data_IF_643600755144
#
_entry.id   IF_643600755144
#
_cell.length_a   1.000
_cell.length_b   1.000
_cell.length_c   1.000
_cell.angle_alpha   90.00
_cell.angle_beta   90.00
_cell.angle_gamma   90.00
#
_symmetry.space_group_name_H-M   'P 1'
#
loop_
_entity.id
_entity.type
_entity.pdbx_description
1 polymer ?
#
# COMPACT_ATOMS: atom_id res chain seq x y z
N UNK A 1 8.94 32.37 -51.95
CA UNK A 1 9.12 31.25 -52.91
C UNK A 1 9.77 30.62 -53.16
N UNK A 2 9.60 29.38 -52.16
CA UNK A 2 10.41 28.43 -51.66
C UNK A 2 11.35 27.61 -53.18
N UNK A 3 12.80 27.17 -53.07
CA UNK A 3 13.16 25.97 -53.10
C UNK A 3 14.76 25.90 -53.12
N UNK A 4 15.41 25.21 -51.72
CA UNK A 4 15.70 24.21 -52.19
C UNK A 4 17.90 24.59 -52.03
N UNK A 5 18.16 24.06 -50.82
CA UNK A 5 19.39 24.11 -50.66
C UNK A 5 19.79 22.70 -49.99
N UNK A 6 20.53 21.93 -50.23
CA UNK A 6 20.41 20.69 -49.31
C UNK A 6 21.64 20.57 -48.52
N UNK A 7 21.65 20.16 -47.20
CA UNK A 7 22.59 20.40 -46.46
C UNK A 7 22.82 18.55 -46.12
N UNK A 8 24.34 17.80 -46.27
CA UNK A 8 24.27 16.50 -46.22
C UNK A 8 24.32 15.66 -44.48
N UNK A 9 23.60 14.61 -44.99
CA UNK A 9 23.63 12.85 -44.35
C UNK A 9 25.05 13.46 -43.79
N UNK A 10 25.59 13.70 -42.62
CA UNK A 10 26.93 13.10 -41.66
C UNK A 10 26.63 13.35 -40.18
N UNK A 11 26.08 13.22 -39.66
CA UNK A 11 26.11 12.60 -38.01
C UNK A 11 25.40 11.74 -37.52
N UNK A 12 24.51 10.56 -38.45
CA UNK A 12 24.54 9.28 -37.09
C UNK A 12 25.36 8.46 -36.53
N UNK A 13 25.58 8.76 -35.30
CA UNK A 13 26.09 8.04 -34.22
C UNK A 13 26.58 9.31 -33.45
N UNK A 14 25.46 9.51 -32.38
CA UNK A 14 25.19 10.32 -31.56
C UNK A 14 25.22 9.16 -30.18
N UNK A 15 26.11 8.87 -29.66
CA UNK A 15 25.93 7.78 -28.57
C UNK A 15 24.85 8.88 -27.04
N UNK A 16 23.75 7.76 -27.54
CA UNK A 16 22.80 8.25 -26.40
C UNK A 16 23.34 7.56 -25.66
N UNK A 17 23.73 9.05 -24.27
CA UNK A 17 23.98 8.63 -23.23
C UNK A 17 22.64 7.93 -22.41
N UNK A 18 22.78 6.65 -21.99
CA UNK A 18 21.74 6.17 -21.43
C UNK A 18 22.09 6.92 -19.88
N UNK A 19 21.09 7.65 -19.76
CA UNK A 19 21.26 7.87 -18.30
C UNK A 19 21.12 6.71 -17.00
N UNK A 20 21.86 6.53 -16.44
CA UNK A 20 21.97 5.40 -15.85
C UNK A 20 20.97 5.30 -14.40
N UNK A 21 20.33 4.28 -14.34
CA UNK A 21 19.22 4.44 -13.12
C UNK A 21 20.08 4.47 -12.13
N UNK A 22 19.04 5.03 -11.36
CA UNK A 22 19.60 5.70 -9.74
C UNK A 22 19.35 4.06 -9.55
N UNK A 23 20.02 4.02 -8.20
CA UNK A 23 20.44 2.48 -7.39
C UNK A 23 19.08 2.31 -6.87
N UNK A 24 18.36 2.82 -6.43
CA UNK A 24 16.62 2.42 -6.53
C UNK A 24 15.52 2.08 -7.45
N UNK A 25 16.13 2.62 -8.19
CA UNK A 25 15.15 2.57 -9.80
C UNK A 25 15.68 1.21 -10.41
N UNK A 26 16.84 0.93 -10.37
CA UNK A 26 17.22 -0.26 -10.68
C UNK A 26 16.84 -1.87 -9.33
N UNK A 27 16.78 -1.72 -8.30
CA UNK A 27 15.79 -2.45 -7.75
C UNK A 27 14.54 -2.68 -7.71
N UNK A 28 13.88 -1.55 -8.05
CA UNK A 28 12.33 -1.30 -8.56
C UNK A 28 12.47 -2.21 -10.00
N UNK A 29 13.03 -1.89 -11.02
CA UNK A 29 13.25 -2.92 -12.42
C UNK A 29 13.10 -4.43 -11.93
N UNK A 30 14.54 -4.44 -10.78
CA UNK A 30 14.46 -6.34 -10.30
C UNK A 30 12.87 -6.90 -10.10
N UNK A 31 12.34 -5.97 -9.95
CA UNK A 31 11.17 -6.53 -8.92
C UNK A 31 9.69 -6.48 -9.61
N UNK A 32 10.30 -5.74 -11.12
CA UNK A 32 8.73 -5.13 -11.75
C UNK A 32 7.92 -6.43 -12.26
N UNK A 33 7.00 -7.13 -11.93
CA UNK A 33 6.08 -7.55 -13.17
C UNK A 33 6.38 -7.12 -14.56
N UNK A 34 6.85 -8.04 -15.44
CA UNK A 34 6.54 -7.50 -16.82
C UNK A 34 5.43 -8.60 -17.64
N UNK A 35 4.55 -7.65 -17.80
CA UNK A 35 3.22 -8.17 -18.74
C UNK A 35 3.47 -8.18 -20.03
N UNK A 36 4.27 -8.93 -20.65
CA UNK A 36 4.18 -8.49 -22.55
C UNK A 36 2.57 -8.54 -23.23
N UNK A 37 2.49 -7.98 -24.08
CA UNK A 37 1.44 -8.55 -24.73
C UNK A 37 0.86 -9.64 -25.73
N UNK A 38 0.08 -10.29 -25.88
CA UNK A 38 -0.07 -11.39 -26.28
C UNK A 38 0.79 -11.90 -27.49
N UNK A 39 1.64 -10.64 -28.31
CA UNK A 39 2.40 -11.06 -29.56
C UNK A 39 4.01 -10.67 -29.09
N UNK A 40 4.04 -10.28 -28.24
CA UNK A 40 5.93 -9.51 -27.53
C UNK A 40 5.83 -11.08 -27.06
N UNK A 41 5.02 -11.51 -26.27
CA UNK A 41 5.15 -13.11 -25.12
C UNK A 41 4.87 -14.20 -26.17
N UNK A 42 4.80 -14.10 -27.70
CA UNK A 42 5.47 -15.19 -28.43
C UNK A 42 6.73 -14.73 -28.88
N UNK A 43 7.20 -14.02 -28.43
CA UNK A 43 8.99 -13.81 -29.16
C UNK A 43 10.06 -13.56 -27.45
N UNK A 44 9.34 -13.20 -26.14
CA UNK A 44 9.88 -13.03 -25.34
C UNK A 44 9.49 -13.53 -23.52
N UNK A 45 9.97 -14.41 -23.38
CA UNK A 45 9.79 -14.88 -21.93
C UNK A 45 9.69 -13.73 -20.77
N UNK A 46 9.37 -13.36 -19.87
CA UNK A 46 9.01 -12.93 -18.92
C UNK A 46 10.38 -13.41 -17.88
N UNK A 47 11.65 -12.79 -17.63
CA UNK A 47 12.62 -12.61 -17.02
C UNK A 47 11.80 -13.92 -15.62
N UNK A 48 12.62 -14.48 -15.23
CA UNK A 48 12.26 -15.29 -13.69
C UNK A 48 12.98 -13.85 -13.27
N UNK A 49 12.03 -14.14 -11.82
CA UNK A 49 12.19 -13.17 -10.52
C UNK A 49 13.15 -13.79 -9.72
N UNK A 50 14.03 -13.23 -9.11
CA UNK A 50 15.21 -14.13 -7.92
C UNK A 50 14.46 -12.95 -6.78
N UNK A 51 13.82 -13.70 -5.97
CA UNK A 51 13.63 -13.35 -4.49
C UNK A 51 14.52 -13.78 -3.05
N UNK A 52 15.64 -14.09 -3.22
CA UNK A 52 16.57 -14.78 -2.59
C UNK A 52 16.89 -13.76 -1.57
N UNK A 53 17.24 -12.47 -2.15
CA UNK A 53 17.23 -11.05 -1.23
C UNK A 53 16.60 -10.38 -0.55
N UNK A 54 15.24 -11.11 -0.87
CA UNK A 54 13.79 -10.47 -0.31
C UNK A 54 13.88 -10.88 0.80
N UNK A 55 13.73 -9.71 2.42
CA UNK A 55 13.73 -10.27 3.72
C UNK A 55 12.01 -10.87 3.96
N UNK A 56 11.86 -11.57 4.85
CA UNK A 56 10.95 -12.51 5.15
C UNK A 56 10.82 -12.40 6.43
N UNK A 57 10.08 -11.57 7.50
CA UNK A 57 10.15 -11.45 8.73
C UNK A 57 8.50 -12.53 9.16
N UNK A 58 7.99 -13.40 8.30
CA UNK A 58 7.30 -14.26 8.94
C UNK A 58 8.18 -15.94 8.97
N UNK A 59 9.30 -16.06 7.95
CA UNK A 59 10.40 -17.08 8.59
C UNK A 59 11.56 -16.37 8.60
N UNK A 60 12.50 -15.94 9.48
CA UNK A 60 13.20 -14.79 9.85
C UNK A 60 15.01 -16.42 9.66
N UNK A 61 14.39 -17.17 9.65
CA UNK A 61 15.82 -18.43 9.43
C UNK A 61 15.49 -18.88 7.98
N UNK A 62 14.69 -18.34 7.23
CA UNK A 62 14.55 -18.62 5.68
C UNK A 62 15.19 -17.47 4.87
N UNK A 63 15.97 -16.05 5.47
CA UNK A 63 16.88 -15.07 5.09
C UNK A 63 17.90 -15.51 5.03
N UNK A 64 18.63 -15.05 4.23
CA UNK A 64 19.85 -14.79 4.14
C UNK A 64 20.56 -14.45 5.14
N UNK A 65 22.19 -15.26 5.21
CA UNK A 65 22.93 -14.79 6.86
C UNK A 65 23.07 -12.83 6.97
N UNK A 66 23.22 -12.56 5.56
CA UNK A 66 22.90 -10.66 5.50
C UNK A 66 21.95 -10.30 5.82
N UNK A 67 20.68 -10.86 5.57
CA UNK A 67 19.53 -10.37 6.21
C UNK A 67 19.24 -10.78 7.42
N UNK A 68 19.77 -11.83 7.66
CA UNK A 68 19.48 -11.82 9.43
C UNK A 68 20.03 -11.34 10.31
N UNK A 69 21.10 -11.13 10.07
CA UNK A 69 22.18 -9.98 10.65
C UNK A 69 21.43 -8.91 10.80
N UNK A 70 20.36 -8.30 9.95
CA UNK A 70 19.96 -7.37 10.23
C UNK A 70 18.46 -6.95 11.30
N UNK A 71 17.91 -7.97 11.05
CA UNK A 71 16.66 -8.31 11.70
C UNK A 71 16.77 -8.52 13.07
N UNK A 72 16.11 -7.74 14.09
CA UNK A 72 16.10 -7.68 15.45
C UNK A 72 14.73 -7.53 15.97
N UNK A 73 14.45 -8.72 16.63
CA UNK A 73 13.42 -9.07 17.36
C UNK A 73 12.90 -7.91 18.39
N UNK A 74 11.74 -7.50 18.42
CA UNK A 74 11.35 -6.27 19.32
C UNK A 74 11.04 -7.20 21.09
N UNK A 75 11.63 -6.79 21.85
CA UNK A 75 11.53 -7.72 23.14
C UNK A 75 10.21 -6.32 23.81
N UNK A 76 9.42 -6.71 24.54
CA UNK A 76 8.58 -6.22 25.16
C UNK A 76 9.69 -5.13 26.46
N UNK A 77 8.44 -4.13 27.39
CA UNK A 77 9.45 -3.00 27.90
C UNK A 77 9.96 -3.74 29.63
N UNK A 78 9.24 -5.08 29.43
CA UNK A 78 9.91 -5.81 30.51
C UNK A 78 10.95 -7.06 30.51
N UNK A 79 11.55 -6.62 29.15
CA UNK A 79 12.75 -7.64 28.41
C UNK A 79 11.67 -9.48 27.93
N UNK A 80 10.65 -9.50 27.95
CA UNK A 80 10.16 -10.60 27.61
C UNK A 80 9.97 -10.55 25.85
N UNK A 81 9.55 -11.90 25.27
CA UNK A 81 9.19 -11.54 23.74
C UNK A 81 7.80 -12.49 23.33
N UNK A 82 7.14 -12.85 24.38
CA UNK A 82 6.22 -14.14 23.97
C UNK A 82 4.84 -13.00 23.82
N UNK A 83 5.02 -11.80 24.47
CA UNK A 83 3.41 -10.79 24.01
C UNK A 83 2.85 -10.66 23.32
N UNK A 84 3.89 -10.31 21.90
CA UNK A 84 3.68 -10.03 20.56
C UNK A 84 4.82 -10.00 19.84
N UNK A 85 4.78 -10.35 18.92
CA UNK A 85 5.70 -10.39 17.33
C UNK A 85 5.91 -9.03 16.74
N UNK A 86 7.07 -8.53 16.71
CA UNK A 86 7.54 -7.33 15.88
C UNK A 86 8.84 -7.63 16.00
N UNK A 87 9.35 -6.84 14.27
CA UNK A 87 10.87 -6.61 14.22
C UNK A 87 11.19 -5.30 14.18
N UNK A 88 12.27 -4.86 13.67
CA UNK A 88 12.73 -3.94 13.90
C UNK A 88 14.13 -4.55 12.50
N UNK A 89 14.46 -3.40 11.35
CA UNK A 89 15.50 -3.84 10.62
C UNK A 89 16.61 -2.55 10.72
N UNK A 90 18.05 -3.61 11.17
CA UNK A 90 19.23 -2.33 11.23
C UNK A 90 19.57 -1.44 9.80
N UNK A 91 19.03 -2.33 8.32
CA UNK A 91 19.33 -1.34 6.98
C UNK A 91 18.35 -0.17 7.43
N UNK A 92 17.16 0.10 7.82
CA UNK A 92 16.14 0.73 7.54
C UNK A 92 15.90 1.56 9.28
N UNK A 93 17.04 2.13 10.00
CA UNK A 93 16.35 2.08 11.02
C UNK A 93 14.84 2.86 11.47
N UNK A 94 13.95 2.52 12.08
CA UNK A 94 13.01 3.20 12.77
C UNK A 94 11.78 2.04 11.41
N UNK A 95 12.15 1.59 11.16
CA UNK A 95 10.82 0.39 10.60
C UNK A 95 10.62 -0.38 11.49
N UNK A 96 9.36 -0.75 11.65
CA UNK A 96 9.02 -1.77 12.74
C UNK A 96 8.30 -2.84 11.59
N UNK A 97 8.01 -3.81 11.90
CA UNK A 97 7.37 -5.04 11.16
C UNK A 97 6.32 -6.04 12.05
N UNK A 98 5.12 -5.70 11.91
CA UNK A 98 4.21 -6.87 12.76
C UNK A 98 3.70 -7.67 12.27
N UNK A 99 4.19 -9.41 11.89
CA UNK A 99 4.08 -10.08 11.10
C UNK A 99 2.99 -10.52 11.26
N UNK A 100 2.00 -11.03 10.12
CA UNK A 100 0.60 -11.31 10.51
C UNK A 100 -0.06 -11.20 11.91
N UNK A 101 -0.22 -9.69 12.54
CA UNK A 101 -0.83 -9.41 13.72
C UNK A 101 -2.12 -9.09 13.79
N UNK A 102 -2.71 -9.16 12.69
CA UNK A 102 -4.16 -9.31 12.68
C UNK A 102 -4.86 -10.74 12.01
N UNK A 103 -5.92 -10.77 13.30
CA UNK A 103 -6.39 -11.94 12.97
C UNK A 103 -7.07 -12.51 11.60
N UNK A 104 -7.33 -13.68 10.93
CA UNK A 104 -8.22 -13.87 10.25
C UNK A 104 -9.46 -12.78 10.06
N UNK A 105 -10.20 -12.90 11.08
CA UNK A 105 -11.37 -12.21 11.32
C UNK A 105 -11.37 -10.95 11.00
N UNK A 106 -10.38 -10.03 11.85
CA UNK A 106 -9.97 -8.59 10.80
C UNK A 106 -9.66 -8.88 9.69
N UNK A 107 -9.23 -9.55 9.01
CA UNK A 107 -8.86 -9.42 7.85
C UNK A 107 -9.90 -9.21 7.38
N UNK A 108 -10.71 -10.38 7.18
CA UNK A 108 -12.11 -10.48 6.80
C UNK A 108 -12.78 -9.13 7.07
N UNK A 109 -13.19 -8.29 8.07
CA UNK A 109 -13.69 -7.39 8.18
C UNK A 109 -13.37 -6.34 7.47
N UNK A 110 -11.93 -5.87 7.88
CA UNK A 110 -11.70 -5.03 6.90
C UNK A 110 -11.55 -5.04 5.23
N UNK A 111 -10.92 -5.88 4.05
CA UNK A 111 -11.49 -6.24 3.21
C UNK A 111 -12.67 -5.93 2.72
N UNK A 112 -13.76 -6.52 3.41
CA UNK A 112 -15.69 -6.56 3.90
C UNK A 112 -15.56 -4.89 3.14
N UNK A 113 -15.49 -4.05 4.76
CA UNK A 113 -15.22 -2.86 4.58
C UNK A 113 -14.43 -1.89 3.35
N UNK A 114 -13.00 -2.46 3.34
CA UNK A 114 -12.61 -1.53 1.60
C UNK A 114 -13.06 -1.56 0.62
N UNK A 115 -14.04 -3.04 0.36
CA UNK A 115 -14.75 -2.98 -0.76
C UNK A 115 -15.96 -2.41 -0.51
N UNK A 116 -16.60 -2.76 0.16
CA UNK A 116 -18.47 -1.96 0.75
C UNK A 116 -18.15 -0.45 1.05
N UNK A 117 -17.43 -0.08 2.03
CA UNK A 117 -17.41 0.55 2.79
C UNK A 117 -16.78 2.23 2.27
N UNK A 118 -15.34 2.05 2.48
CA UNK A 118 -14.35 2.82 1.98
C UNK A 118 -14.47 3.80 0.61
N UNK A 119 -14.68 3.02 0.22
CA UNK A 119 -14.98 3.68 -1.36
C UNK A 119 -16.16 4.60 -1.91
N UNK A 120 -16.87 4.72 -0.23
CA UNK A 120 -18.44 5.32 -0.93
C UNK A 120 -18.03 6.92 -0.61
N UNK A 121 -18.77 7.46 -1.81
CA UNK A 121 -18.08 9.05 -1.97
C UNK A 121 -19.83 9.68 -1.18
N UNK A 122 -20.48 9.11 -0.73
CA UNK A 122 -21.84 10.01 0.38
C UNK A 122 -20.96 10.15 1.73
N UNK A 123 -19.57 9.40 1.88
CA UNK A 123 -18.92 10.14 3.19
C UNK A 123 -17.49 10.56 2.74
N UNK A 124 -17.14 10.53 1.56
CA UNK A 124 -16.18 11.07 1.42
C UNK A 124 -15.87 11.68 0.00
N UNK A 125 -15.18 12.63 -0.58
CA UNK A 125 -15.25 12.97 -1.84
C UNK A 125 -14.32 11.84 -2.66
N UNK A 126 -14.19 10.76 -2.57
CA UNK A 126 -13.84 9.42 -3.38
C UNK A 126 -14.65 9.53 -4.48
N UNK A 127 -13.54 9.38 -5.60
CA UNK A 127 -14.42 9.82 -6.87
C UNK A 127 -13.61 8.10 -7.38
N UNK A 128 -14.32 7.63 -8.76
CA UNK A 128 -13.85 6.56 -9.96
C UNK A 128 -12.70 7.30 -10.75
N UNK A 129 -11.45 7.26 -9.52
CA UNK A 129 -9.78 7.12 -11.04
C UNK A 129 -9.82 9.24 -10.79
N UNK A 130 -8.79 9.58 -10.69
CA UNK A 130 -7.98 10.74 -10.66
C UNK A 130 -8.04 11.21 -12.11
N UNK A 131 -7.89 10.45 -13.10
CA UNK A 131 -8.01 10.11 -14.70
C UNK A 131 -9.36 10.69 -15.25
N UNK A 132 -10.45 10.11 -14.45
CA UNK A 132 -11.29 10.15 -15.21
C UNK A 132 -11.94 11.49 -15.83
N UNK A 133 -12.22 11.54 -16.82
CA UNK A 133 -12.79 13.19 -17.49
C UNK A 133 -14.03 13.70 -16.70
N UNK A 134 -14.83 12.44 -16.48
CA UNK A 134 -15.99 12.45 -15.79
C UNK A 134 -16.04 11.97 -14.01
N UNK A 135 -15.53 12.77 -13.01
CA UNK A 135 -15.33 11.96 -11.67
C UNK A 135 -16.82 11.54 -11.49
N UNK A 136 -17.07 10.19 -10.99
CA UNK A 136 -18.53 9.62 -11.05
C UNK A 136 -18.67 9.30 -9.37
N UNK A 137 -19.32 9.42 -8.92
CA UNK A 137 -19.93 9.00 -7.33
C UNK A 137 -19.89 7.46 -7.01
N UNK A 138 -19.92 7.15 -5.94
CA UNK A 138 -19.82 5.43 -5.84
C UNK A 138 -20.01 5.34 -4.79
N UNK A 139 -20.82 4.11 -4.60
CA UNK A 139 -21.32 3.79 -3.17
C UNK A 139 -20.32 2.58 -2.39
N UNK A 140 -19.33 2.05 -3.06
CA UNK A 140 -18.55 0.82 -3.24
C UNK A 140 -17.16 1.34 -3.76
N UNK A 141 -15.97 0.19 -3.55
CA UNK A 141 -15.09 -0.40 -4.25
C UNK A 141 -15.55 -0.55 -6.01
N UNK A 142 -15.37 -0.05 -7.29
CA UNK A 142 -15.60 -0.29 -8.21
C UNK A 142 -14.34 -0.43 -9.33
N UNK A 143 -13.55 -1.26 -10.32
CA UNK A 143 -13.10 -0.72 -10.87
C UNK A 143 -13.42 0.50 -11.67
N UNK A 144 -12.03 1.03 -12.15
CA UNK A 144 -10.76 1.55 -12.25
C UNK A 144 -10.05 2.39 -10.51
N UNK A 145 -10.86 2.28 -9.68
CA UNK A 145 -10.82 2.67 -8.47
C UNK A 145 -8.94 2.46 -8.01
N UNK A 146 -8.18 3.21 -7.46
CA UNK A 146 -6.94 3.27 -6.96
C UNK A 146 -6.65 3.59 -5.77
N UNK A 147 -7.69 4.31 -5.07
CA UNK A 147 -7.61 4.77 -3.88
C UNK A 147 -8.99 5.27 -3.51
N UNK A 148 -8.99 5.19 -2.49
CA UNK A 148 -10.03 6.51 -1.28
C UNK A 148 -9.13 6.65 0.16
N UNK A 149 -9.87 7.62 0.48
CA UNK A 149 -9.64 8.49 1.87
C UNK A 149 -10.81 8.39 2.82
N UNK A 150 -9.95 8.15 4.04
CA UNK A 150 -10.80 7.74 5.55
C UNK A 150 -10.22 9.45 6.15
N UNK A 151 -10.87 9.54 7.46
CA UNK A 151 -10.76 10.87 8.23
C UNK A 151 -10.41 12.19 7.42
N UNK A 152 -9.32 13.46 7.62
CA UNK A 152 -8.91 14.10 6.78
C UNK A 152 -8.81 13.82 5.49
N UNK A 153 -9.29 14.44 4.56
CA UNK A 153 -9.25 14.09 3.27
C UNK A 153 -8.00 14.91 2.42
N UNK A 154 -7.31 14.18 1.77
CA UNK A 154 -5.90 14.14 1.16
C UNK A 154 -6.48 14.77 -0.06
N UNK A 155 -5.74 16.38 -0.24
CA UNK A 155 -6.00 16.51 -1.39
C UNK A 155 -4.22 16.43 -3.06
N UNK A 156 -4.54 15.83 -3.36
CA UNK A 156 -4.22 15.64 -4.24
C UNK A 156 -2.70 16.77 -5.38
N UNK A 157 -3.91 17.29 -5.80
CA UNK A 157 -3.18 18.69 -6.62
C UNK A 157 -2.56 19.30 -5.91
N UNK A 158 -2.89 19.71 -4.65
CA UNK A 158 -2.14 20.80 -3.69
C UNK A 158 -0.99 20.29 -2.96
N UNK A 159 -1.38 18.44 -2.80
CA UNK A 159 -0.73 17.73 -2.38
C UNK A 159 -0.46 18.41 -0.27
N UNK A 160 -1.98 18.59 0.17
CA UNK A 160 -1.92 18.98 1.43
C UNK A 160 -3.31 18.60 1.96
N UNK A 161 -3.69 18.55 3.21
CA UNK A 161 -4.62 18.03 4.37
C UNK A 161 -5.35 19.43 4.28
N UNK A 162 -6.95 19.30 4.42
CA UNK A 162 -7.48 20.73 4.91
C UNK A 162 -8.38 20.05 6.20
N UNK A 163 -8.33 20.76 7.36
CA UNK A 163 -8.75 20.53 8.33
C UNK A 163 -10.76 20.75 8.16
N UNK A 164 -11.14 21.30 7.31
CA UNK A 164 -12.70 21.30 7.59
C UNK A 164 -13.07 20.41 6.17
N UNK A 165 -12.76 19.00 5.53
CA UNK A 165 -12.40 17.98 5.07
C UNK A 165 -12.84 16.79 5.52
N UNK A 166 -13.44 16.17 5.81
CA UNK A 166 -13.30 15.44 6.50
C UNK A 166 -14.05 14.28 6.59
N UNK A 167 -13.92 13.01 6.73
CA UNK A 167 -14.49 11.42 7.10
C UNK A 167 -15.20 11.18 8.31
N UNK A 168 -15.63 10.52 9.63
CA UNK A 168 -15.30 9.48 10.19
C UNK A 168 -14.29 8.74 9.87
N UNK A 169 -13.58 8.31 10.88
CA UNK A 169 -12.78 7.32 10.74
C UNK A 169 -12.47 6.39 11.40
N UNK A 170 -12.56 4.53 10.75
CA UNK A 170 -13.11 3.30 11.54
C UNK A 170 -12.33 3.22 12.79
N UNK A 171 -13.01 3.20 13.77
CA UNK A 171 -12.79 2.80 14.85
C UNK A 171 -11.84 1.52 14.97
N UNK A 172 -11.91 0.86 14.63
CA UNK A 172 -11.18 -0.73 14.19
C UNK A 172 -9.42 -0.57 13.81
N UNK A 173 -9.52 0.51 12.78
CA UNK A 173 -8.20 0.94 12.19
C UNK A 173 -7.68 1.92 13.51
N UNK A 174 -7.97 2.51 14.35
CA UNK A 174 -7.65 3.36 15.24
C UNK A 174 -7.28 2.31 16.01
N UNK A 175 -8.37 1.89 16.93
CA UNK A 175 -7.43 0.95 17.73
C UNK A 175 -6.64 0.03 17.81
N UNK A 176 -6.79 -0.56 16.57
CA UNK A 176 -5.91 -1.37 16.17
C UNK A 176 -4.29 -0.70 16.13
N UNK A 177 -4.02 0.22 15.49
CA UNK A 177 -2.91 0.87 15.54
C UNK A 177 -2.55 1.73 16.46
N UNK A 178 -3.42 2.61 17.28
CA UNK A 178 -2.81 2.56 18.51
C UNK A 178 -2.51 1.78 19.73
N UNK A 179 -3.15 0.50 19.58
CA UNK A 179 -2.62 -0.52 20.34
C UNK A 179 -1.18 -1.08 19.75
N UNK A 180 -1.31 -1.23 18.73
CA UNK A 180 0.19 -1.82 18.48
C UNK A 180 1.44 -1.07 18.67
N UNK A 181 0.85 0.62 18.38
CA UNK A 181 2.11 1.81 18.70
C UNK A 181 2.44 1.66 20.42
N UNK A 182 1.63 1.13 21.48
CA UNK A 182 1.81 1.44 22.77
C UNK A 182 2.05 0.22 23.25
N UNK A 183 2.47 -0.91 22.02
CA UNK A 183 3.75 -1.83 22.41
C UNK A 183 5.06 -1.62 22.38
N UNK A 184 5.08 -0.92 21.64
CA UNK A 184 6.49 -0.58 21.06
C UNK A 184 6.81 1.36 21.05
N UNK A 185 6.24 1.66 21.99
CA UNK A 185 6.73 3.26 22.73
C UNK A 185 8.01 3.08 23.31
N UNK A 186 8.40 2.16 23.52
CA UNK A 186 9.60 1.42 24.79
C UNK A 186 10.89 1.40 23.75
N UNK A 187 10.57 1.16 21.90
CA UNK A 187 11.57 1.09 21.07
C UNK A 187 12.61 2.19 21.40
N UNK A 188 14.33 2.05 21.66
CA UNK A 188 14.83 2.76 21.09
C UNK A 188 16.09 1.87 20.06
N UNK A 189 16.64 2.56 19.28
CA UNK A 189 17.42 1.84 18.56
C UNK A 189 18.33 3.20 17.55
N UNK A 190 19.32 3.13 17.77
CA UNK A 190 20.44 4.14 17.00
C UNK A 190 20.57 5.60 17.40
N UNK A 191 19.82 5.55 18.83
CA UNK A 191 19.66 7.18 18.97
C UNK A 191 18.35 7.76 18.66
N UNK A 192 17.49 6.87 17.80
CA UNK A 192 16.20 7.33 17.60
C UNK A 192 14.93 6.47 18.79
N UNK A 193 14.18 7.20 19.42
CA UNK A 193 12.88 6.88 19.49
C UNK A 193 11.71 7.33 19.52
N UNK A 194 10.92 6.19 19.42
CA UNK A 194 9.38 6.50 18.72
C UNK A 194 8.75 7.44 18.79
N UNK A 195 8.51 7.72 19.84
CA UNK A 195 8.33 9.59 20.85
C UNK A 195 9.06 9.85 21.20
N UNK A 196 10.05 10.79 20.37
CA UNK A 196 10.89 11.66 21.21
C UNK A 196 10.28 12.37 21.94
N UNK A 197 10.91 12.99 23.29
CA UNK A 197 10.35 13.69 24.05
C UNK A 197 10.87 15.21 23.88
N UNK A 198 9.51 15.58 23.55
CA UNK A 198 10.45 17.38 23.12
C UNK A 198 11.01 17.96 24.31
N UNK A 199 11.77 18.95 24.18
CA UNK A 199 12.76 19.38 25.54
C UNK A 199 11.22 20.11 26.41
N UNK A 200 11.02 19.89 27.34
CA UNK A 200 10.22 21.01 28.24
C UNK A 200 9.08 20.41 28.34
N UNK A 201 8.65 18.95 27.70
CA UNK A 201 7.33 18.48 27.95
C UNK A 201 7.36 17.77 29.42
N UNK A 202 6.37 17.88 30.38
CA UNK A 202 6.21 16.64 31.23
C UNK A 202 5.58 15.50 30.11
N UNK A 203 5.57 14.35 30.72
CA UNK A 203 5.70 13.30 29.64
C UNK A 203 4.54 13.28 29.07
N UNK A 204 3.38 13.67 29.40
CA UNK A 204 2.09 12.99 29.56
C UNK A 204 1.28 13.25 28.58
N UNK A 205 1.65 13.65 27.25
CA UNK A 205 0.66 13.46 25.64
C UNK A 205 1.75 13.53 24.28
N UNK A 206 2.23 12.53 24.41
CA UNK A 206 2.48 11.41 23.13
C UNK A 206 2.48 10.74 22.16
N UNK A 207 0.67 10.73 22.53
CA UNK A 207 -0.08 9.35 21.75
C UNK A 207 -0.57 9.70 20.80
N UNK A 208 0.41 8.48 20.06
CA UNK A 208 -0.21 8.21 18.07
C UNK A 208 -1.65 8.42 18.14
N UNK A 209 -2.16 9.20 17.26
CA UNK A 209 -3.60 9.30 17.13
C UNK A 209 -4.02 9.41 15.14
N UNK A 210 -4.38 8.09 14.41
CA UNK A 210 -4.70 8.39 13.38
C UNK A 210 -5.68 9.51 12.90
N UNK A 211 -5.32 10.15 11.86
CA UNK A 211 -6.31 11.37 11.59
C UNK A 211 -6.94 11.22 10.31
N UNK A 212 -6.19 10.14 9.67
CA UNK A 212 -6.30 10.39 8.43
C UNK A 212 -6.13 8.51 7.48
N UNK A 213 -6.80 7.99 6.49
CA UNK A 213 -6.21 6.87 6.00
C UNK A 213 -6.26 6.85 4.57
N UNK A 214 -4.75 6.54 3.42
CA UNK A 214 -5.23 6.73 2.53
C UNK A 214 -5.39 4.64 2.04
N UNK A 215 -6.74 4.54 1.62
CA UNK A 215 -6.67 3.28 1.41
C UNK A 215 -6.34 3.14 -0.19
N UNK A 216 -5.02 2.08 -0.74
CA UNK A 216 -4.98 1.89 -1.78
C UNK A 216 -5.08 0.49 -1.89
N UNK A 217 -6.08 0.38 -3.49
CA UNK A 217 -6.43 -0.69 -4.00
C UNK A 217 -5.17 -1.49 -5.49
N UNK A 218 -4.65 -2.53 -5.21
CA UNK A 218 -4.01 -3.20 -6.04
C UNK A 218 -4.09 -3.99 -6.80
N UNK A 219 -4.92 -4.13 -7.77
CA UNK A 219 -4.85 -5.68 -8.46
C UNK A 219 -3.79 -5.96 -8.81
N UNK A 220 -3.41 -6.92 -9.26
CA UNK A 220 -1.88 -7.56 -9.64
C UNK A 220 -1.56 -7.30 -11.17
N UNK A 221 -0.69 -6.66 -10.59
CA UNK A 221 0.08 -6.17 -12.11
C UNK A 221 0.04 -4.57 -11.71
N UNK A 222 -0.46 -4.20 -10.91
CA UNK A 222 -0.18 -2.80 -10.31
C UNK A 222 0.87 -2.20 -9.83
N UNK A 223 1.44 -1.02 -9.42
CA UNK A 223 2.63 -0.35 -8.83
C UNK A 223 2.77 0.42 -8.44
N UNK A 224 2.77 1.00 -7.78
CA UNK A 224 3.60 1.93 -7.02
C UNK A 224 4.93 2.48 -6.95
N UNK A 225 5.02 3.75 -7.53
CA UNK A 225 6.51 4.06 -8.14
C UNK A 225 7.27 5.01 -6.61
N UNK A 226 8.66 4.47 -6.59
CA UNK A 226 9.18 5.62 -5.56
C UNK A 226 9.06 6.75 -5.41
N UNK A 227 8.64 6.69 -4.34
CA UNK A 227 7.75 8.32 -3.59
C UNK A 227 8.13 8.16 -2.10
N UNK A 228 7.93 9.22 -1.51
CA UNK A 228 7.69 9.88 0.20
C UNK A 228 6.55 10.10 0.61
N UNK A 229 6.20 9.89 1.46
CA UNK A 229 4.96 9.95 2.37
C UNK A 229 5.09 11.49 3.56
N UNK A 230 5.43 13.08 2.91
CA UNK A 230 6.14 14.28 3.58
C UNK A 230 4.74 14.91 3.18
N UNK A 231 3.25 14.90 3.43
CA UNK A 231 2.26 15.56 3.23
C UNK A 231 1.74 16.07 4.85
N UNK A 232 2.29 15.60 5.57
CA UNK A 232 1.29 15.77 6.98
C UNK A 232 2.10 17.03 7.41
N UNK A 233 1.54 17.69 8.78
CA UNK A 233 2.75 18.69 9.04
C UNK A 233 3.46 17.84 10.30
N UNK A 234 2.82 16.98 11.02
CA UNK A 234 3.62 16.38 11.94
C UNK A 234 4.09 14.97 11.58
N UNK A 235 5.53 15.39 11.38
CA UNK A 235 6.55 14.28 10.35
C UNK A 235 7.02 13.38 11.84
N UNK A 236 7.12 14.10 13.37
CA UNK A 236 7.55 12.91 14.18
C UNK A 236 6.47 11.74 14.80
N UNK A 237 5.43 11.71 13.75
CA UNK A 237 4.34 10.92 14.24
C UNK A 237 4.66 9.72 13.07
N UNK A 238 4.24 8.46 13.73
CA UNK A 238 4.47 7.25 12.46
C UNK A 238 3.54 7.20 11.74
N UNK A 239 3.51 7.02 10.60
CA UNK A 239 2.78 6.18 9.41
C UNK A 239 2.67 4.26 9.60
N UNK A 240 1.30 4.19 9.55
CA UNK A 240 1.38 2.91 9.71
C UNK A 240 0.01 2.48 8.47
N UNK A 241 0.71 1.14 8.15
CA UNK A 241 0.58 0.35 7.01
C UNK A 241 0.09 -0.57 6.65
N UNK A 242 -1.13 -1.12 6.96
CA UNK A 242 -1.96 -2.28 7.39
C UNK A 242 -1.79 -3.04 5.89
N UNK A 243 -1.39 -4.23 5.39
CA UNK A 243 -1.57 -4.96 4.60
C UNK A 243 -2.76 -6.43 4.06
N UNK A 244 -3.12 -6.17 3.28
CA UNK A 244 -4.70 -6.99 3.38
C UNK A 244 -4.45 -7.82 1.56
N UNK A 245 -4.99 -9.48 1.68
CA UNK A 245 -5.08 -9.83 0.46
C UNK A 245 -3.96 -9.97 0.10
N UNK A 246 -3.58 -10.13 -1.53
CA UNK A 246 -2.14 -10.71 -2.06
C UNK A 246 -1.23 -9.95 -1.61
N UNK A 247 -0.03 -10.65 -1.25
CA UNK A 247 1.45 -10.50 -0.50
C UNK A 247 1.97 -9.21 -1.99
N UNK A 248 3.02 -8.73 -1.26
CA UNK A 248 3.84 -7.73 -2.24
C UNK A 248 5.48 -8.06 -2.19
N UNK A 249 5.87 -7.13 -2.85
CA UNK A 249 7.28 -6.92 -2.65
C UNK A 249 7.39 -5.43 -2.60
N UNK A 250 7.57 -4.99 -1.04
CA UNK A 250 7.51 -3.60 -0.94
C UNK A 250 9.36 -3.45 -0.86
N UNK A 251 10.16 -2.30 -1.31
CA UNK A 251 11.09 -1.73 -1.24
C UNK A 251 11.07 -0.30 -0.52
N UNK A 252 11.89 -0.18 0.67
CA UNK A 252 11.93 0.98 1.16
C UNK A 252 13.57 1.30 1.09
N UNK A 253 14.30 2.48 1.03
CA UNK A 253 15.68 2.60 1.48
C UNK A 253 15.73 3.88 2.34
N UNK A 254 16.68 5.06 2.39
CA UNK A 254 16.87 6.35 2.94
C UNK A 254 15.87 7.26 2.23
N UNK A 255 16.25 8.75 3.23
CA UNK A 255 15.82 9.75 2.18
C UNK A 255 16.41 10.18 0.57
N UNK A 256 17.26 9.43 0.30
CA UNK A 256 17.84 9.65 -1.25
C UNK A 256 17.72 8.33 -2.00
N UNK A 257 17.51 8.55 -3.44
CA UNK A 257 17.01 7.76 -4.21
C UNK A 257 18.74 6.74 -4.87
N UNK A 258 19.69 7.66 -4.59
CA UNK A 258 20.88 7.48 -4.43
C UNK A 258 21.24 5.73 -3.75
N UNK A 259 20.88 5.53 -3.07
CA UNK A 259 20.98 4.78 -1.57
C UNK A 259 19.76 3.52 -2.04
N UNK A 260 21.00 2.10 -2.23
CA UNK A 260 19.96 0.88 -2.91
C UNK A 260 18.74 0.72 -1.42
N UNK A 261 17.90 0.69 -1.95
CA UNK A 261 16.60 -0.25 -0.79
C UNK A 261 16.64 -1.60 -0.83
N UNK A 262 16.14 -2.08 0.33
CA UNK A 262 15.91 -3.05 0.93
C UNK A 262 14.54 -3.75 0.74
N UNK A 263 14.25 -4.83 -0.19
CA UNK A 263 13.53 -5.39 -0.77
C UNK A 263 12.72 -6.22 0.43
N UNK A 264 11.35 -6.22 0.50
CA UNK A 264 11.03 -6.89 2.31
C UNK A 264 9.76 -7.78 1.39
N UNK A 265 9.02 -9.30 1.88
CA UNK A 265 7.88 -9.03 1.72
C UNK A 265 7.06 -8.80 2.54
N UNK A 266 5.53 -8.66 2.08
CA UNK A 266 4.53 -8.03 2.88
C UNK A 266 3.04 -9.18 2.48
N UNK A 267 2.72 -9.65 3.42
CA UNK A 267 1.38 -11.01 3.31
C UNK A 267 0.24 -10.16 3.89
N UNK A 268 -0.75 -10.83 3.92
CA UNK A 268 -2.45 -10.48 3.95
C UNK A 268 -2.07 -10.79 5.93
N UNK A 269 -2.51 -9.22 6.33
CA UNK A 269 -2.20 -9.38 8.23
C UNK A 269 -0.99 -8.59 8.34
N UNK A 270 -0.05 -8.40 7.70
CA UNK A 270 0.92 -7.90 8.53
C UNK A 270 0.99 -6.21 8.62
N UNK A 271 1.24 -5.79 9.09
CA UNK A 271 1.02 -4.16 9.55
C UNK A 271 2.53 -3.63 9.52
N UNK A 272 3.02 -2.84 8.97
CA UNK A 272 4.33 -1.84 9.29
C UNK A 272 3.92 -0.48 9.64
N UNK A 273 5.02 -0.01 10.35
CA UNK A 273 5.31 1.43 11.06
C UNK A 273 6.57 2.15 10.37
N UNK A 274 6.28 3.32 9.78
CA UNK A 274 7.47 4.18 9.60
C UNK A 274 7.51 5.37 10.75
N UNK A 275 8.37 5.29 11.29
CA UNK A 275 9.18 6.31 12.47
C UNK A 275 10.51 6.36 12.23
N UNK A 276 10.77 7.48 13.21
CA UNK A 276 12.18 8.52 12.66
C UNK A 276 12.20 8.44 11.22
N UNK A 277 13.92 8.06 10.99
CA UNK A 277 14.24 8.09 10.09
C UNK A 277 13.67 7.28 8.92
N UNK A 278 12.78 6.09 9.14
CA UNK A 278 12.26 5.68 8.36
C UNK A 278 10.74 6.31 7.48
N UNK A 279 10.85 7.46 8.48
CA UNK A 279 9.11 7.99 8.37
C UNK A 279 9.04 9.18 6.89
N UNK A 280 10.69 9.16 6.29
CA UNK A 280 10.46 10.23 5.69
C UNK A 280 11.37 9.22 4.61
N UNK A 281 11.57 7.99 4.24
CA UNK A 281 12.50 7.30 3.47
C UNK A 281 11.71 6.94 2.36
N UNK A 282 12.53 6.60 1.24
CA UNK A 282 12.06 6.38 -0.06
C UNK A 282 11.71 4.76 0.03
N UNK A 283 9.92 4.64 -0.43
CA UNK A 283 9.62 3.49 -0.90
C UNK A 283 9.24 3.22 -1.95
N UNK A 284 8.11 2.03 -2.48
CA UNK A 284 7.79 1.68 -3.69
C UNK A 284 6.80 0.81 -3.34
N UNK A 285 5.90 -0.16 -4.09
CA UNK A 285 5.38 -1.39 -4.40
C UNK A 285 5.71 -1.80 -5.33
N UNK A 286 6.75 -2.17 -6.11
CA UNK A 286 7.01 -2.89 -7.53
C UNK A 286 6.15 -3.83 -8.05
N UNK A 287 5.33 -4.65 -7.03
CA UNK A 287 5.16 -5.73 -7.94
C UNK A 287 4.07 -6.50 -6.43
N UNK A 288 2.95 -6.99 -7.48
CA UNK A 288 1.95 -7.67 -6.38
C UNK A 288 2.08 -9.19 -6.56
N UNK A 289 2.32 -10.08 -5.44
CA UNK A 289 2.28 -11.28 -5.88
C UNK A 289 0.69 -11.97 -5.64
N UNK A 290 0.16 -13.04 -6.44
CA UNK A 290 -1.04 -13.66 -6.95
C UNK A 290 -1.17 -14.42 -5.64
N UNK A 291 -1.10 -14.26 -5.00
CA UNK A 291 -1.78 -15.39 -3.77
C UNK A 291 -2.53 -15.11 -2.74
N UNK A 292 -3.53 -14.23 -3.08
CA UNK A 292 -4.57 -13.80 -2.06
C UNK A 292 -4.74 -15.12 -1.13
N UNK A 293 -4.81 -15.09 0.22
CA UNK A 293 -5.55 -16.07 0.94
C UNK A 293 -6.90 -16.62 0.49
N UNK A 294 -7.11 -17.98 0.71
CA UNK A 294 -8.04 -18.63 0.21
C UNK A 294 -9.63 -17.90 1.16
N UNK A 295 -9.73 -17.79 2.40
CA UNK A 295 -10.73 -17.24 2.98
C UNK A 295 -10.95 -15.85 3.00
N UNK A 296 -10.24 -15.28 2.12
CA UNK A 296 -10.37 -13.67 1.79
C UNK A 296 -11.39 -13.71 0.18
N UNK A 297 -10.92 -14.80 -0.04
CA UNK A 297 -11.91 -15.25 -2.06
C UNK A 297 -12.98 -15.63 -2.03
N UNK A 298 -13.45 -15.88 -3.31
CA UNK A 298 -14.02 -17.01 -3.59
C UNK A 298 -13.52 -18.46 -4.49
N UNK A 299 -13.36 -19.02 -3.81
CA UNK A 299 -12.45 -20.57 -4.68
C UNK A 299 -12.67 -20.96 -5.87
N UNK A 300 -11.98 -21.45 -6.72
CA UNK A 300 -11.35 -21.44 -8.17
C UNK A 300 -12.85 -22.18 -8.12
N UNK A 301 -13.40 -23.51 -8.18
CA UNK A 301 -14.24 -24.66 -7.82
C UNK A 301 -16.03 -23.61 -7.75
N UNK A 302 -15.99 -22.98 -7.25
CA UNK A 302 -17.41 -22.16 -6.89
C UNK A 302 -17.29 -21.13 -7.37
N UNK A 303 -16.53 -20.69 -8.51
CA UNK A 303 -16.12 -19.39 -9.63
C UNK A 303 -17.46 -20.10 -11.12
N UNK A 304 -18.43 -18.81 -11.19
CA UNK A 304 -19.45 -19.46 -12.23
C UNK A 304 -18.38 -19.45 -13.78
N UNK A 305 -18.59 -19.64 -14.96
CA UNK A 305 -17.77 -18.86 -15.94
C UNK A 305 -17.95 -18.04 -16.88
N UNK A 306 -18.50 -17.23 -16.36
CA UNK A 306 -18.86 -15.37 -16.14
C UNK A 306 -18.11 -14.71 -15.48
N UNK A 307 -17.85 -15.82 -14.15
CA UNK A 307 -16.90 -14.79 -13.45
C UNK A 307 -15.43 -15.00 -13.77
N UNK A 308 -14.99 -16.56 -14.17
CA UNK A 308 -13.82 -16.56 -14.54
C UNK A 308 -13.40 -15.80 -15.79
N UNK A 309 -14.58 -15.63 -16.78
CA UNK A 309 -14.16 -14.37 -17.97
C UNK A 309 -14.01 -13.28 -17.77
N UNK A 310 -14.93 -13.03 -16.39
CA UNK A 310 -14.67 -11.05 -16.31
C UNK A 310 -13.54 -10.88 -15.68
N UNK A 311 -12.65 -12.29 -14.69
CA UNK A 311 -11.49 -11.86 -14.13
C UNK A 311 -9.99 -11.69 -15.45
N UNK A 312 -10.17 -12.14 -16.23
CA UNK A 312 -9.17 -12.21 -17.37
C UNK A 312 -9.08 -10.78 -17.81
N UNK A 313 -10.12 -10.11 -17.55
CA UNK A 313 -10.49 -8.49 -17.56
C UNK A 313 -10.54 -7.81 -17.20
N UNK A 314 -10.12 -7.96 -15.71
CA UNK A 314 -10.03 -7.05 -14.44
C UNK A 314 -11.88 -6.66 -14.45
N UNK A 315 -12.28 -7.46 -14.75
CA UNK A 315 -13.69 -6.48 -14.40
C UNK A 315 -14.87 -7.49 -13.70
N UNK A 316 -14.47 -7.17 -12.49
CA UNK A 316 -15.38 -8.17 -11.58
C UNK A 316 -17.01 -8.05 -11.35
N UNK A 317 -17.59 -7.46 -12.20
CA UNK A 317 -18.58 -7.11 -12.40
C UNK A 317 -19.24 -6.83 -14.17
N UNK A 318 -19.63 -7.53 -14.91
CA UNK A 318 -20.17 -7.14 -16.29
C UNK A 318 -21.55 -7.12 -16.05
N UNK A 319 -22.10 -5.93 -15.61
CA UNK A 319 -23.34 -5.56 -15.86
C UNK A 319 -22.74 -5.05 -17.50
N UNK A 320 -22.44 -5.36 -18.39
CA UNK A 320 -22.31 -4.70 -19.70
C UNK A 320 -23.45 -4.20 -19.96
N UNK A 321 -24.49 -3.51 -20.59
CA UNK A 321 -25.44 -3.09 -20.72
C UNK A 321 -24.88 -2.92 -22.33
N UNK A 322 -26.39 -3.75 -23.06
CA UNK A 322 -26.23 -4.09 -24.13
C UNK A 322 -25.48 -3.00 -25.44
N UNK A 323 -25.05 -2.07 -24.79
CA UNK A 323 -24.04 -0.82 -25.56
C UNK A 323 -22.57 -0.73 -25.45
N UNK A 324 -22.07 -1.67 -23.66
CA UNK A 324 -20.90 -1.45 -23.63
C UNK A 324 -20.62 -0.74 -22.17
N UNK A 325 -22.03 -0.16 -22.14
CA UNK A 325 -21.64 1.07 -21.11
C UNK A 325 -21.00 -0.18 -19.65
N UNK A 326 -20.35 0.92 -18.68
CA UNK A 326 -20.64 0.16 -17.08
C UNK A 326 -21.33 0.34 -16.09
N UNK A 327 -22.29 -0.30 -15.87
CA UNK A 327 -23.55 0.05 -14.51
C UNK A 327 -22.88 0.01 -13.61
N UNK A 328 -22.57 1.04 -12.81
CA UNK A 328 -21.59 0.80 -11.41
C UNK A 328 -22.56 0.22 -10.52
N UNK A 329 -21.77 -0.40 -9.67
CA UNK A 329 -22.56 -0.98 -8.35
C UNK A 329 -23.05 -0.34 -7.17
N UNK A 330 -24.36 -0.86 -7.22
CA UNK A 330 -25.18 -0.24 -5.99
C UNK A 330 -25.44 -1.12 -5.05
N UNK A 331 -24.40 -0.97 -4.22
CA UNK A 331 -24.49 -2.03 -2.79
C UNK A 331 -25.72 -1.99 -2.29
N UNK A 332 -26.79 -1.05 -2.31
CA UNK A 332 -27.96 -0.62 -1.69
C UNK A 332 -29.16 -2.03 -1.81
N UNK A 333 -28.67 -2.24 -3.67
CA UNK A 333 -29.84 -3.45 -4.54
C UNK A 333 -29.29 -4.32 -4.54
N UNK A 334 -28.30 -5.14 -3.49
CA UNK A 334 -27.52 -6.28 -3.41
C UNK A 334 -28.48 -6.85 -1.92
N UNK A 335 -28.40 -7.60 -2.16
CA UNK A 335 -28.69 -8.83 -0.60
C UNK A 335 -27.31 -9.01 0.12
N UNK A 336 -27.45 -9.60 1.52
CA UNK A 336 -26.23 -9.79 1.91
C UNK A 336 -25.72 -10.66 1.36
N UNK A 337 -26.09 -11.81 0.63
CA UNK A 337 -25.40 -12.95 -0.20
C UNK A 337 -24.45 -12.38 -1.04
N UNK A 338 -25.36 -11.68 -1.65
CA UNK A 338 -24.55 -10.98 -2.91
C UNK A 338 -23.30 -10.17 -2.32
N UNK A 339 -23.67 -8.82 -1.67
CA UNK A 339 -22.53 -8.02 -1.45
C UNK A 339 -20.98 -9.28 -0.50
N UNK A 340 -21.64 -9.74 0.12
CA UNK A 340 -20.91 -11.23 0.72
C UNK A 340 -19.85 -12.02 -0.82
N UNK A 341 -20.75 -12.17 -1.59
CA UNK A 341 -19.67 -12.74 -3.05
C UNK A 341 -19.01 -11.30 -3.42
N UNK A 342 -19.99 -10.49 -3.91
CA UNK A 342 -18.65 -9.25 -4.74
C UNK A 342 -18.08 -9.22 -3.99
N UNK A 343 -17.49 -8.49 -2.52
CA UNK A 343 -16.42 -8.23 -1.87
C UNK A 343 -15.06 -9.59 -2.13
N UNK A 344 -15.12 -10.76 -2.30
CA UNK A 344 -14.72 -11.73 -2.21
C UNK A 344 -14.54 -12.16 -4.01
N UNK A 345 -15.30 -11.73 -4.15
CA UNK A 345 -14.67 -11.41 -6.12
C UNK A 345 -13.92 -10.43 -5.84
N UNK A 346 -14.12 -9.18 -5.84
CA UNK A 346 -13.23 -8.11 -5.85
C UNK A 346 -11.54 -8.71 -5.40
N UNK A 347 -11.72 -9.03 -3.93
CA UNK A 347 -10.11 -9.53 -3.50
C UNK A 347 -9.67 -10.82 -3.93
N UNK A 348 -10.26 -11.08 -4.95
CA UNK A 348 -9.41 -12.43 -5.87
C UNK A 348 -8.15 -11.65 -6.73
N UNK A 349 -7.04 -11.58 -6.86
CA UNK A 349 -6.06 -10.77 -7.66
C UNK A 349 -6.23 -9.38 -7.12
N UNK A 350 -6.59 -9.36 -5.62
CA UNK A 350 -6.59 -7.52 -5.25
C UNK A 350 -5.67 -7.53 -4.05
N UNK A 351 -4.51 -6.50 -3.83
CA UNK A 351 -3.68 -6.32 -2.28
C UNK A 351 -4.28 -5.25 -2.04
N UNK A 352 -4.78 -4.20 -0.67
CA UNK A 352 -5.37 -3.43 -0.02
C UNK A 352 -4.26 -2.60 0.65
N UNK A 353 -3.98 -1.96 0.69
CA UNK A 353 -2.85 -1.22 1.96
C UNK A 353 -4.05 -0.33 2.20
N UNK A 354 -4.04 -0.21 3.89
CA UNK A 354 -4.12 0.97 4.73
C UNK A 354 -3.18 1.72 5.28
N UNK A 355 -3.28 2.86 4.50
CA UNK A 355 -1.80 3.91 5.51
C UNK A 355 -2.70 4.93 6.05
N UNK A 356 -2.55 4.60 7.32
CA UNK A 356 -3.04 5.82 8.29
C UNK A 356 -1.76 6.62 9.18
N UNK A 357 -2.47 7.85 9.29
CA UNK A 357 -1.28 8.80 9.59
C UNK A 357 -1.74 9.68 10.45
N UNK A 358 -0.89 10.10 11.61
CA UNK A 358 -1.35 12.10 12.31
C UNK A 358 -0.86 13.17 11.70
N UNK A 359 -2.34 13.78 11.42
CA UNK A 359 -1.98 15.20 10.28
C UNK A 359 -1.61 16.38 11.04
N UNK A 360 -2.18 16.50 12.57
CA UNK A 360 -2.22 17.51 13.08
C UNK A 360 -1.70 17.47 14.83
N UNK A 361 -0.87 18.08 15.51
CA UNK A 361 -0.49 17.84 16.61
C UNK A 361 -1.73 17.79 17.67
N UNK A 362 -2.73 18.57 17.08
CA UNK A 362 -4.29 18.24 18.12
C UNK A 362 -4.87 17.22 18.07
N UNK A 363 -5.28 16.78 19.01
CA UNK A 363 -6.51 15.72 19.14
C UNK A 363 -7.66 16.03 18.33
N UNK A 364 -8.24 15.33 17.43
CA UNK A 364 -9.35 15.40 16.95
C UNK A 364 -10.30 14.43 16.74
N UNK A 365 -10.52 14.51 18.56
CA UNK A 365 -11.72 13.32 19.12
C UNK A 365 -12.73 13.26 17.67
N UNK A 366 -13.50 14.19 17.19
CA UNK A 366 -14.31 14.38 16.05
C UNK A 366 -14.70 13.27 15.08
N UNK A 367 -13.92 12.99 14.96
CA UNK A 367 -13.21 12.31 13.42
C UNK A 367 -13.45 10.81 13.80
N UNK A 368 -13.97 10.35 15.13
CA UNK A 368 -14.06 8.84 15.76
C UNK A 368 -16.10 8.92 16.33
#
# INVERSE_FOLDING_TARGET
MNREETCPNECRNGEKNELSYTPFRQVEKKYKLYQFSKREAKRRETPPTDFVDVVDFSNVESNTEANRNLIHKVVDKNGGTDRFTCFTFAGVPGLLVFPQVLTPEEQVHLCREAVLSYGDSSQHPNILSTHAKNPMATTCYQPPMRWSTLGFSYEWTSKTYNEGVYSPFPALIKDKMKGLMSLVEHVKQDSFALFPAAPGDAVETQHYEPQTAIVNYYPVGSMMMCHQDISEQVLTRPLMSISLGCSCIFLMGTNSREDTPYAFKLRSGDVVAFAGPSRTAFHSVPRILDDCPPYLTVADEDLTETERQSYDNHTYYKNASPDGSIVPVNKALLSEEERERYWRLCMKHMRVNINARQVFEKECAFLF
#
